data_IF_157083937800
#
_entry.id   IF_157083937800
#
_cell.length_a   1.000
_cell.length_b   1.000
_cell.length_c   1.000
_cell.angle_alpha   90.00
_cell.angle_beta   90.00
_cell.angle_gamma   90.00
#
_symmetry.space_group_name_H-M   'P 1'
#
loop_
_entity.id
_entity.type
_entity.pdbx_description
1 polymer ?
#
# COMPACT_ATOMS: atom_id res chain seq x y z
N UNK A 1 9.00 32.35 -6.12
CA UNK A 1 8.34 31.99 -4.47
C UNK A 1 6.79 31.20 -4.58
N UNK A 2 5.69 32.23 -5.42
CA UNK A 2 4.80 31.08 -5.46
C UNK A 2 4.84 29.88 -6.11
N UNK A 3 5.97 29.73 -7.60
CA UNK A 3 6.03 28.79 -8.61
C UNK A 3 6.54 27.62 -7.99
N UNK A 4 7.32 27.62 -7.03
CA UNK A 4 8.09 27.01 -6.37
C UNK A 4 6.83 26.03 -5.18
N UNK A 5 5.95 26.66 -4.95
CA UNK A 5 5.02 25.87 -3.70
C UNK A 5 4.12 25.13 -5.12
N UNK A 6 3.74 25.87 -5.57
CA UNK A 6 3.24 25.26 -7.00
C UNK A 6 3.26 24.13 -7.66
N UNK A 7 5.39 23.76 -7.58
CA UNK A 7 5.60 22.82 -8.36
C UNK A 7 5.62 21.51 -7.14
N UNK A 8 6.29 21.95 -5.46
CA UNK A 8 5.78 21.43 -5.00
C UNK A 8 4.99 20.56 -4.68
N UNK A 9 3.63 21.17 -4.69
CA UNK A 9 2.35 20.47 -4.72
C UNK A 9 1.78 19.58 -6.13
N UNK A 10 1.75 19.93 -7.22
CA UNK A 10 1.77 19.18 -8.07
C UNK A 10 3.08 17.89 -7.95
N UNK A 11 4.58 17.98 -7.35
CA UNK A 11 4.99 17.15 -7.55
C UNK A 11 4.90 16.34 -6.40
N UNK A 12 4.11 16.56 -5.45
CA UNK A 12 3.47 16.02 -4.25
C UNK A 12 2.45 15.19 -4.28
N UNK A 13 1.80 15.66 -5.61
CA UNK A 13 0.06 15.36 -6.00
C UNK A 13 0.57 14.07 -7.40
N UNK A 14 1.52 14.08 -8.27
CA UNK A 14 2.10 13.27 -9.00
C UNK A 14 2.06 11.88 -7.97
N UNK A 15 1.15 11.12 -8.22
CA UNK A 15 1.19 9.61 -7.82
C UNK A 15 2.40 9.03 -8.51
N UNK A 16 3.01 9.08 -7.97
CA UNK A 16 4.62 8.67 -8.42
C UNK A 16 4.97 7.04 -7.87
N UNK A 17 4.56 6.00 -8.48
CA UNK A 17 4.33 4.80 -7.93
C UNK A 17 6.00 4.66 -7.21
N UNK A 18 5.79 4.99 -5.72
CA UNK A 18 7.53 4.80 -4.96
C UNK A 18 6.82 3.20 -4.48
N UNK A 19 7.55 2.98 -4.44
CA UNK A 19 7.87 1.26 -3.86
C UNK A 19 7.62 0.69 -2.63
N UNK A 20 6.87 2.36 -1.38
CA UNK A 20 6.39 1.59 -0.98
C UNK A 20 5.03 0.95 -0.96
N UNK A 21 4.66 1.16 -2.03
CA UNK A 21 2.99 0.16 -2.37
C UNK A 21 3.46 -0.44 -3.53
N UNK A 22 4.59 -1.01 -4.28
CA UNK A 22 5.09 -2.11 -4.95
C UNK A 22 5.38 -3.30 -4.26
N UNK A 23 5.63 -4.45 -4.98
CA UNK A 23 5.71 -5.65 -4.81
C UNK A 23 7.52 -5.80 -5.23
N UNK A 24 8.33 -6.24 -4.09
CA UNK A 24 10.03 -5.97 -4.23
C UNK A 24 10.53 -7.47 -4.47
N UNK A 25 10.78 -8.03 -5.67
CA UNK A 25 11.06 -9.38 -6.08
C UNK A 25 12.61 -9.13 -6.04
N UNK A 26 13.13 -9.74 -5.09
CA UNK A 26 14.45 -9.88 -5.04
C UNK A 26 15.29 -11.24 -5.66
N UNK A 27 15.83 -10.78 -6.84
CA UNK A 27 16.24 -12.34 -7.90
C UNK A 27 17.83 -12.10 -6.96
N UNK A 28 18.16 -13.87 -7.31
CA UNK A 28 19.25 -14.21 -7.52
C UNK A 28 20.70 -14.10 -7.78
N UNK A 29 20.38 -13.44 -8.61
CA UNK A 29 21.39 -12.49 -9.66
C UNK A 29 21.80 -11.34 -8.81
N UNK A 30 21.28 -10.98 -7.49
CA UNK A 30 21.37 -9.42 -7.27
C UNK A 30 20.00 -8.46 -8.05
N UNK A 31 19.39 -8.96 -8.74
CA UNK A 31 18.20 -7.54 -9.21
C UNK A 31 17.56 -7.44 -8.73
N UNK A 32 16.68 -6.33 -8.48
CA UNK A 32 15.65 -6.03 -7.67
C UNK A 32 15.08 -5.66 -8.86
N UNK A 33 13.31 -6.34 -9.12
CA UNK A 33 12.16 -5.85 -10.02
C UNK A 33 10.97 -5.96 -8.77
N UNK A 34 10.79 -4.29 -8.95
CA UNK A 34 9.99 -3.57 -8.27
C UNK A 34 8.60 -3.42 -9.23
N UNK A 35 7.34 -4.36 -8.85
CA UNK A 35 6.46 -4.35 -9.40
C UNK A 35 4.85 -4.10 -8.37
N UNK A 36 4.43 -2.82 -9.11
CA UNK A 36 3.34 -2.55 -8.71
C UNK A 36 2.03 -3.67 -8.72
N UNK A 37 0.43 -3.42 -8.21
CA UNK A 37 -0.20 -4.79 -8.44
C UNK A 37 -0.89 -4.20 -9.66
N UNK A 38 -1.03 -3.15 -10.29
CA UNK A 38 -1.64 -3.13 -11.24
C UNK A 38 -0.77 -3.79 -12.81
N UNK A 39 0.75 -3.53 -12.53
CA UNK A 39 1.21 -4.17 -13.35
C UNK A 39 1.53 -5.73 -13.58
N UNK A 40 1.48 -6.56 -12.32
CA UNK A 40 0.69 -8.03 -12.09
C UNK A 40 0.00 -8.50 -12.95
N UNK A 41 -0.26 -9.61 -13.46
CA UNK A 41 -0.93 -10.21 -14.02
C UNK A 41 -1.14 -11.86 -13.99
N UNK A 42 -1.95 -11.77 -12.68
CA UNK A 42 -1.84 -12.93 -11.75
C UNK A 42 -2.89 -14.10 -12.93
N UNK A 43 -3.73 -13.45 -13.65
CA UNK A 43 -4.48 -14.34 -14.54
C UNK A 43 -3.80 -15.46 -16.33
N UNK A 44 -2.68 -14.46 -16.16
CA UNK A 44 -2.01 -14.44 -17.42
C UNK A 44 -0.76 -15.40 -16.50
N UNK A 45 -0.02 -15.77 -15.07
CA UNK A 45 0.80 -16.32 -14.91
C UNK A 45 0.90 -17.44 -14.62
N UNK A 46 2.02 -18.30 -14.81
CA UNK A 46 2.17 -19.91 -14.97
C UNK A 46 2.34 -20.37 -13.38
N UNK A 47 2.33 -21.76 -12.81
CA UNK A 47 3.43 -22.18 -12.02
C UNK A 47 4.51 -21.99 -11.85
N UNK A 48 5.31 -21.86 -13.00
CA UNK A 48 6.55 -21.66 -13.15
C UNK A 48 7.19 -19.52 -13.56
N UNK A 49 6.21 -19.28 -14.30
CA UNK A 49 6.18 -17.87 -13.99
C UNK A 49 5.36 -16.99 -14.13
N UNK A 50 6.04 -15.21 -13.00
CA UNK A 50 5.27 -14.56 -13.01
C UNK A 50 5.10 -13.71 -14.43
N UNK A 51 3.86 -12.93 -14.61
CA UNK A 51 3.67 -12.46 -15.47
C UNK A 51 3.36 -11.08 -15.18
N UNK A 52 4.08 -9.72 -15.54
CA UNK A 52 3.99 -8.33 -15.48
C UNK A 52 4.03 -7.86 -16.48
N UNK A 53 3.10 -6.38 -16.70
CA UNK A 53 3.30 -6.30 -17.55
C UNK A 53 3.51 -4.54 -17.69
N UNK A 54 4.72 -4.10 -18.34
CA UNK A 54 5.18 -2.74 -18.25
C UNK A 54 5.20 -2.02 -19.76
N UNK A 55 5.16 -0.98 -20.01
CA UNK A 55 5.40 -0.16 -20.95
C UNK A 55 4.42 -0.86 -22.27
N UNK A 56 3.41 -1.43 -22.40
CA UNK A 56 2.65 -1.93 -22.73
C UNK A 56 3.11 -3.76 -23.33
N UNK A 57 4.08 -3.96 -22.48
CA UNK A 57 5.28 -4.96 -23.23
C UNK A 57 5.03 -6.27 -22.10
N UNK A 58 4.55 -7.23 -22.40
CA UNK A 58 4.63 -8.31 -21.54
C UNK A 58 5.70 -8.93 -21.12
N UNK A 59 5.97 -8.98 -19.67
CA UNK A 59 7.24 -9.61 -19.23
C UNK A 59 7.09 -10.68 -18.14
N UNK A 60 8.19 -11.46 -18.17
CA UNK A 60 7.72 -12.98 -17.41
C UNK A 60 9.29 -12.97 -16.52
N UNK A 61 8.97 -13.43 -15.43
CA UNK A 61 9.98 -13.63 -14.41
C UNK A 61 9.96 -14.56 -14.18
N UNK A 62 10.83 -16.08 -14.52
CA UNK A 62 10.83 -17.28 -13.66
C UNK A 62 10.96 -17.62 -12.16
N UNK A 63 10.18 -18.21 -11.57
CA UNK A 63 9.55 -17.74 -10.01
C UNK A 63 10.84 -18.77 -9.59
N UNK A 64 11.83 -19.46 -10.06
CA UNK A 64 12.88 -19.93 -9.79
C UNK A 64 14.35 -19.38 -9.61
N UNK A 65 14.19 -17.88 -10.26
CA UNK A 65 15.37 -16.99 -10.14
C UNK A 65 15.24 -15.99 -9.29
N UNK A 66 13.66 -16.24 -8.69
CA UNK A 66 13.53 -15.05 -7.14
C UNK A 66 13.98 -15.73 -6.07
N UNK A 67 14.74 -15.16 -5.25
CA UNK A 67 15.57 -15.53 -3.99
C UNK A 67 14.13 -15.02 -2.69
N UNK A 68 13.91 -13.98 -3.09
CA UNK A 68 12.45 -13.28 -1.87
C UNK A 68 11.71 -12.51 -2.14
N UNK A 69 10.72 -11.99 -1.68
CA UNK A 69 9.66 -11.25 -1.92
C UNK A 69 9.74 -10.38 -0.30
N UNK A 70 9.89 -9.20 -0.50
CA UNK A 70 9.58 -8.03 0.37
C UNK A 70 9.09 -6.99 -0.06
N UNK A 71 7.79 -6.49 1.45
CA UNK A 71 6.85 -5.98 1.16
C UNK A 71 7.34 -4.66 1.99
N UNK A 72 7.01 -3.35 1.55
CA UNK A 72 6.86 -2.17 2.28
C UNK A 72 5.68 -1.55 3.00
N UNK A 73 4.81 -2.21 2.81
CA UNK A 73 3.16 -1.77 2.62
C UNK A 73 2.04 -3.08 3.17
N UNK A 74 1.73 -3.02 4.23
CA UNK A 74 0.67 -3.82 4.62
C UNK A 74 -0.34 -4.12 3.78
N UNK A 75 -1.11 -2.70 3.16
CA UNK A 75 -1.78 -2.94 1.99
C UNK A 75 -1.82 -3.91 0.89
N UNK A 76 -0.47 -3.49 0.08
CA UNK A 76 0.46 -4.88 -0.63
C UNK A 76 0.17 -5.89 -0.72
N UNK A 77 0.97 -6.44 0.69
CA UNK A 77 0.55 -7.69 1.57
C UNK A 77 -0.33 -8.50 1.21
N UNK A 78 -1.97 -7.67 2.03
CA UNK A 78 -2.82 -8.09 1.92
C UNK A 78 -3.52 -8.92 0.62
N UNK A 79 -2.81 -8.05 -0.08
CA UNK A 79 -3.88 -8.23 -1.59
C UNK A 79 -3.37 -8.87 -2.81
N UNK A 80 -2.09 -9.54 -2.16
CA UNK A 80 -0.91 -9.90 -3.16
C UNK A 80 -0.11 -11.12 -2.57
N UNK A 81 -0.44 -11.34 -1.18
CA UNK A 81 0.17 -12.87 -0.32
C UNK A 81 -0.06 -13.86 -1.29
N UNK A 82 -1.51 -13.88 -0.75
CA UNK A 82 -2.20 -15.52 -1.52
C UNK A 82 -1.27 -15.94 -2.76
N UNK A 83 -1.50 -15.24 -3.78
CA UNK A 83 -0.62 -15.27 -4.86
C UNK A 83 0.56 -15.60 -5.38
N UNK A 84 1.08 -14.57 -4.31
CA UNK A 84 2.74 -14.78 -3.76
C UNK A 84 3.42 -16.49 -3.16
N UNK A 85 1.96 -17.04 -2.37
CA UNK A 85 2.84 -18.30 -1.76
C UNK A 85 2.26 -19.19 -2.18
N UNK A 86 1.49 -19.27 -3.59
CA UNK A 86 0.83 -20.31 -4.47
C UNK A 86 2.68 -21.02 -4.95
N UNK A 87 3.11 -20.35 -4.89
CA UNK A 87 4.88 -20.17 -5.40
C UNK A 87 5.80 -20.65 -4.89
N UNK A 88 5.74 -20.90 -3.09
CA UNK A 88 6.38 -21.44 -2.36
C UNK A 88 7.71 -20.32 -2.15
N UNK A 89 7.41 -19.04 -2.70
CA UNK A 89 8.99 -18.19 -2.71
C UNK A 89 8.92 -18.03 -0.86
N UNK A 90 10.22 -17.25 -0.31
CA UNK A 90 10.47 -16.89 0.70
C UNK A 90 10.15 -15.59 0.87
N UNK A 91 8.73 -15.21 1.82
CA UNK A 91 8.02 -13.82 1.84
C UNK A 91 9.09 -13.18 3.44
N UNK A 92 9.87 -12.08 3.23
CA UNK A 92 10.67 -11.09 3.85
C UNK A 92 9.61 -10.99 4.94
N UNK A 93 9.97 -10.88 6.35
CA UNK A 93 8.82 -10.62 7.99
C UNK A 93 8.40 -8.95 7.07
N UNK A 94 7.58 -8.06 7.16
CA UNK A 94 7.23 -7.25 7.80
C UNK A 94 7.58 -6.23 8.51
N UNK A 95 8.53 -5.00 8.22
CA UNK A 95 9.07 -4.24 9.18
C UNK A 95 8.19 -4.02 10.06
N UNK A 96 8.24 -4.20 12.26
CA UNK A 96 7.47 -4.08 12.78
C UNK A 96 6.58 -2.28 12.90
N UNK A 97 7.75 -1.47 12.19
CA UNK A 97 7.01 0.40 12.11
C UNK A 97 6.04 0.09 11.25
N UNK A 98 6.21 -0.86 10.19
CA UNK A 98 5.27 -0.65 8.74
C UNK A 98 4.01 -1.07 9.31
N UNK A 99 4.06 -2.44 10.41
CA UNK A 99 2.68 -3.68 10.61
C UNK A 99 2.17 -2.51 11.64
N UNK A 100 2.73 -1.41 12.73
CA UNK A 100 2.39 -0.39 13.39
C UNK A 100 1.59 0.38 12.78
N UNK A 101 2.40 1.12 11.90
CA UNK A 101 1.50 2.02 10.62
C UNK A 101 0.41 1.66 10.14
N UNK A 102 0.16 0.87 9.80
CA UNK A 102 -0.70 0.23 8.89
C UNK A 102 -2.11 -0.46 10.01
N UNK A 103 -1.98 -1.12 10.79
CA UNK A 103 -2.74 -1.49 11.92
C UNK A 103 -3.80 -0.53 12.54
N UNK A 104 -2.05 0.57 13.03
CA UNK A 104 -3.01 2.13 13.87
C UNK A 104 -3.98 2.41 12.74
N UNK A 105 -3.56 2.73 11.42
CA UNK A 105 -3.93 3.62 10.25
C UNK A 105 -5.50 2.87 10.26
N UNK A 106 -5.68 1.13 10.12
CA UNK A 106 -6.87 1.17 9.96
C UNK A 106 -7.81 0.94 11.22
N UNK A 107 -7.53 0.77 12.64
CA UNK A 107 -8.09 0.78 13.81
C UNK A 107 -8.46 2.24 13.45
N UNK A 108 -7.61 3.29 13.55
CA UNK A 108 -8.00 4.75 13.73
C UNK A 108 -10.01 5.02 12.58
N UNK A 109 -8.81 4.37 11.56
CA UNK A 109 -10.28 4.63 10.50
C UNK A 109 -11.75 3.43 10.94
N UNK A 110 -11.60 2.70 11.63
CA UNK A 110 -13.10 1.96 12.36
C UNK A 110 -13.33 2.80 13.19
N UNK A 111 -12.41 3.02 14.22
CA UNK A 111 -12.98 3.98 15.10
C UNK A 111 -14.04 5.10 14.43
N UNK A 112 -13.25 5.98 13.36
CA UNK A 112 -14.57 6.94 12.94
C UNK A 112 -15.72 6.50 12.19
N UNK A 113 -15.64 5.25 11.75
CA UNK A 113 -16.75 4.85 11.02
C UNK A 113 -18.13 4.13 12.19
N UNK A 114 -17.30 3.67 13.11
CA UNK A 114 -17.85 3.49 14.76
C UNK A 114 -19.16 4.53 15.01
N UNK A 115 -18.23 5.60 15.12
CA UNK A 115 -18.92 7.27 15.09
C UNK A 115 -20.22 7.34 14.42
N UNK A 116 -19.37 6.92 13.20
CA UNK A 116 -20.69 7.47 12.11
C UNK A 116 -22.33 6.38 12.02
N UNK A 117 -20.82 5.08 11.99
CA UNK A 117 -22.42 4.44 12.36
C UNK A 117 -23.39 4.60 13.24
N UNK A 118 -22.99 4.84 14.85
CA UNK A 118 -23.88 5.41 16.17
C UNK A 118 -24.84 6.34 15.36
N UNK A 119 -23.74 7.12 14.91
CA UNK A 119 -24.58 9.03 14.81
C UNK A 119 -25.53 8.48 13.83
N UNK A 120 -25.01 7.44 12.55
CA UNK A 120 -27.25 7.10 12.00
C UNK A 120 -27.22 6.54 12.52
N UNK A 121 -27.26 5.55 13.13
CA UNK A 121 -28.36 4.59 13.86
C UNK A 121 -28.98 5.65 15.01
N UNK A 122 -28.64 6.73 15.71
CA UNK A 122 -29.22 7.57 16.11
C UNK A 122 -30.36 8.63 15.55
N UNK A 123 -29.86 9.10 14.55
CA UNK A 123 -30.58 10.22 13.78
C UNK A 123 -31.44 9.39 12.89
N UNK A 124 -31.87 7.86 12.62
CA UNK A 124 -32.81 7.17 12.34
C UNK A 124 -33.61 6.63 13.32
N UNK A 125 -33.26 6.66 14.61
CA UNK A 125 -33.98 6.33 15.59
C UNK A 125 -35.19 7.92 15.63
N UNK A 126 -34.21 8.89 15.98
CA UNK A 126 -34.81 10.18 16.63
C UNK A 126 -35.11 11.46 15.94
N UNK A 127 -34.79 11.20 14.41
CA UNK A 127 -35.31 12.21 13.56
C UNK A 127 -35.86 12.13 12.54
N UNK A 128 -35.20 11.38 11.26
CA UNK A 128 -35.60 10.33 10.46
C UNK A 128 -35.59 9.42 10.02
N UNK A 129 -36.62 8.34 9.36
CA UNK A 129 -36.33 6.93 9.50
C UNK A 129 -35.80 6.66 8.22
N UNK A 130 -35.61 7.60 7.21
CA UNK A 130 -34.91 7.31 5.76
C UNK A 130 -33.60 7.30 5.97
N UNK A 131 -33.05 7.66 7.67
CA UNK A 131 -31.69 6.99 7.94
C UNK A 131 -31.14 5.75 7.92
N UNK A 132 -32.34 4.93 7.98
CA UNK A 132 -32.69 3.18 8.56
C UNK A 132 -31.96 2.65 6.95
N UNK A 133 -32.01 3.52 5.93
CA UNK A 133 -31.21 2.83 4.73
C UNK A 133 -29.54 2.81 4.23
N UNK A 134 -29.34 3.91 5.23
CA UNK A 134 -27.59 4.54 5.20
C UNK A 134 -27.10 4.24 6.45
N UNK A 135 -27.73 4.11 7.24
CA UNK A 135 -27.01 3.28 8.93
C UNK A 135 -26.02 2.33 8.69
N UNK A 136 -26.83 1.46 7.88
CA UNK A 136 -25.81 -0.10 8.00
C UNK A 136 -24.53 0.58 7.16
N UNK A 137 -24.25 1.21 6.57
CA UNK A 137 -22.79 1.59 5.52
C UNK A 137 -21.81 1.83 6.58
N UNK A 138 -21.91 3.03 7.23
CA UNK A 138 -20.75 3.20 8.08
C UNK A 138 -20.49 1.70 9.04
N UNK A 139 -21.53 1.15 9.49
CA UNK A 139 -21.82 0.07 10.37
C UNK A 139 -20.71 -1.20 9.97
N UNK A 140 -21.22 -1.32 8.56
CA UNK A 140 -20.48 -2.68 7.82
C UNK A 140 -18.88 -2.10 7.66
N UNK A 141 -18.56 -0.79 7.32
CA UNK A 141 -17.07 -0.74 7.09
C UNK A 141 -16.34 -0.05 8.22
N UNK A 142 -16.95 -0.20 9.29
CA UNK A 142 -16.44 0.04 10.96
C UNK A 142 -15.74 -1.79 11.07
N UNK A 143 -16.94 -2.64 10.82
CA UNK A 143 -16.92 -4.05 11.23
C UNK A 143 -15.58 -4.75 10.62
N UNK A 144 -15.91 -4.61 9.25
CA UNK A 144 -14.93 -5.13 8.25
C UNK A 144 -13.51 -4.11 7.96
N UNK A 145 -13.59 -3.18 8.44
CA UNK A 145 -11.80 -2.61 8.49
C UNK A 145 -11.49 -2.87 10.21
N UNK A 146 -12.22 -3.28 10.92
CA UNK A 146 -11.79 -3.58 12.62
C UNK A 146 -11.02 -4.71 12.43
N UNK A 147 -12.01 -5.71 11.50
CA UNK A 147 -11.49 -7.64 11.53
C UNK A 147 -10.23 -7.82 10.86
N UNK A 148 -9.92 -6.36 10.30
CA UNK A 148 -8.28 -5.92 9.57
C UNK A 148 -7.04 -5.86 10.01
N UNK A 149 -7.85 -5.20 11.14
CA UNK A 149 -6.73 -4.43 11.98
C UNK A 149 -6.31 -5.57 13.06
N UNK A 150 -4.82 -5.85 13.08
CA UNK A 150 -3.94 -6.35 14.28
C UNK A 150 -3.88 -5.92 15.69
N UNK A 151 -4.33 -5.92 16.60
CA UNK A 151 -4.53 -5.12 17.88
C UNK A 151 -3.28 -5.20 18.37
N UNK A 152 -2.88 -6.14 18.26
CA UNK A 152 -1.29 -6.28 18.96
C UNK A 152 -0.25 -5.08 18.42
N UNK A 153 -0.40 -4.96 17.30
CA UNK A 153 0.45 -3.88 16.70
C UNK A 153 -0.46 -2.56 16.69
N UNK A 154 -1.17 -2.06 17.52
CA UNK A 154 -1.67 -1.02 17.08
C UNK A 154 -1.24 0.19 18.72
N UNK A 155 -0.40 0.91 18.29
CA UNK A 155 -0.11 1.99 18.77
C UNK A 155 -0.63 3.64 19.74
N UNK A 156 -0.60 3.85 20.47
CA UNK A 156 -0.77 4.80 21.56
C UNK A 156 -1.04 6.61 20.84
N UNK A 157 -1.85 7.05 20.99
CA UNK A 157 -2.05 8.65 20.47
C UNK A 157 -0.25 9.45 20.34
N UNK A 158 0.15 9.17 21.51
CA UNK A 158 1.97 9.75 21.06
C UNK A 158 2.39 9.04 20.43
N UNK A 159 2.36 7.95 20.22
CA UNK A 159 3.28 7.02 19.41
C UNK A 159 3.13 7.03 17.91
N UNK A 160 1.56 7.06 17.34
CA UNK A 160 1.33 7.10 16.50
C UNK A 160 1.63 8.61 15.46
N UNK A 161 2.35 9.54 16.24
CA UNK A 161 2.28 11.08 15.80
C UNK A 161 4.00 10.47 15.38
N UNK A 162 4.88 9.64 15.90
CA UNK A 162 6.10 9.32 15.78
C UNK A 162 5.98 8.76 14.56
N UNK A 163 5.59 7.46 14.90
CA UNK A 163 5.17 6.66 13.50
C UNK A 163 4.71 6.79 12.25
N UNK A 164 3.62 7.50 12.37
CA UNK A 164 3.07 8.68 11.07
C UNK A 164 4.24 9.64 10.75
N UNK A 165 4.77 10.07 11.41
CA UNK A 165 6.35 11.10 11.10
C UNK A 165 7.25 10.18 10.49
N UNK A 166 7.56 9.13 11.05
CA UNK A 166 8.67 8.11 10.12
C UNK A 166 7.97 7.73 8.85
N UNK A 167 7.38 7.44 9.36
CA UNK A 167 6.79 6.40 7.50
C UNK A 167 6.01 7.71 6.52
N UNK A 168 5.97 9.16 7.10
CA UNK A 168 5.80 10.25 5.85
C UNK A 168 7.43 10.29 5.67
N UNK A 169 8.64 10.64 6.49
CA UNK A 169 9.88 10.51 6.01
C UNK A 169 10.49 9.49 5.31
N UNK A 170 10.12 8.15 5.33
CA UNK A 170 10.48 7.11 4.93
C UNK A 170 9.60 6.96 3.18
N UNK A 171 8.87 7.31 3.04
CA UNK A 171 7.74 7.62 1.95
C UNK A 171 8.57 8.66 0.82
N UNK A 172 9.28 9.93 1.75
CA UNK A 172 9.49 10.98 1.21
C UNK A 172 11.13 10.50 0.63
N UNK A 173 11.57 10.30 1.43
CA UNK A 173 13.05 8.88 0.68
C UNK A 173 12.87 8.38 -0.32
N UNK A 174 11.76 7.45 -0.14
CA UNK A 174 11.80 6.27 -1.65
C UNK A 174 11.30 7.40 -2.60
N UNK A 175 10.21 8.41 -2.92
CA UNK A 175 10.04 9.57 -3.58
C UNK A 175 10.99 10.17 -4.03
N UNK A 176 12.11 10.65 -3.19
CA UNK A 176 13.88 11.28 -3.76
C UNK A 176 14.25 10.24 -4.40
N UNK A 177 14.28 8.75 -3.91
CA UNK A 177 15.09 7.91 -5.09
C UNK A 177 14.56 7.59 -6.18
N UNK A 178 13.36 7.73 -6.37
CA UNK A 178 12.62 7.38 -7.66
C UNK A 178 12.79 8.47 -8.77
N UNK A 179 12.83 9.63 -8.23
CA UNK A 179 13.27 10.50 -9.13
C UNK A 179 14.70 10.77 -9.17
N UNK A 180 15.48 10.71 -8.60
CA UNK A 180 16.74 10.41 -9.24
C UNK A 180 16.93 9.40 -10.14
N UNK A 181 16.11 8.44 -10.09
CA UNK A 181 16.42 6.98 -11.19
C UNK A 181 15.94 7.50 -12.51
N UNK A 182 14.91 8.19 -12.35
CA UNK A 182 14.03 8.99 -13.61
C UNK A 182 14.93 10.01 -14.10
N UNK A 183 15.50 10.62 -13.49
CA UNK A 183 16.63 12.17 -13.92
C UNK A 183 17.99 10.97 -14.76
N UNK A 184 18.52 10.37 -14.25
CA UNK A 184 19.67 8.97 -14.77
C UNK A 184 19.00 8.65 -15.83
N UNK A 185 17.90 7.96 -15.83
CA UNK A 185 17.25 7.18 -17.13
C UNK A 185 16.92 8.44 -18.39
N UNK A 186 16.48 9.40 -17.80
CA UNK A 186 16.49 10.23 -18.58
C UNK A 186 17.83 11.00 -19.46
N UNK A 187 18.80 11.02 -18.89
CA UNK A 187 20.52 11.62 -18.83
C UNK A 187 20.73 10.14 -19.69
N UNK A 188 20.53 9.27 -19.97
CA UNK A 188 21.41 7.94 -20.07
C UNK A 188 20.53 7.77 -21.63
N UNK A 189 19.04 8.01 -21.72
CA UNK A 189 18.72 8.42 -23.41
C UNK A 189 18.73 9.26 -23.65
N UNK A 190 19.82 10.56 -23.57
CA UNK A 190 19.73 11.29 -24.56
C UNK A 190 21.26 11.70 -24.95
N UNK A 191 22.06 10.24 -24.51
CA UNK A 191 23.28 10.20 -24.96
C UNK A 191 23.45 9.16 -26.26
#
# INVERSE_FOLDING_TARGET
MPIAVLTQAIVSAISIPTEADNINLHMKNGDLISLTKAELKEKKSTPTDIVYKRDKEYHKIPVHEIDYVRYESLDTYDKTVDFIEEYNLMIQEIDEHVLEYYNTKRYKKSRTSQTFAVAGWTLALTANPLFWAVAPIPTTQAVLTMKKADKTHVVSGKEWKAVKKAQKEKVKDLKEKAKMEEEMEMLASNL
#
